data_IF_108352473961
#
_entry.id   IF_108352473961
#
_cell.length_a   1.000
_cell.length_b   1.000
_cell.length_c   1.000
_cell.angle_alpha   90.00
_cell.angle_beta   90.00
_cell.angle_gamma   90.00
#
_symmetry.space_group_name_H-M   'P 1'
#
loop_
_entity.id
_entity.type
_entity.pdbx_description
1 polymer ?
#
# COMPACT_ATOMS: atom_id res chain seq x y z
N UNK A 1 -27.70 37.76 -2.10
CA UNK A 1 -27.16 36.36 -2.30
C UNK A 1 -26.74 36.38 -3.71
N UNK A 2 -25.34 36.18 -4.13
CA UNK A 2 -24.80 36.43 -5.21
C UNK A 2 -25.06 34.67 -5.94
N UNK A 3 -25.01 34.66 -7.33
CA UNK A 3 -25.54 33.72 -7.86
C UNK A 3 -24.51 32.35 -7.62
N UNK A 4 -23.25 33.10 -7.21
CA UNK A 4 -21.98 31.80 -7.31
C UNK A 4 -22.53 31.20 -5.73
N UNK A 5 -23.13 32.06 -4.48
CA UNK A 5 -23.31 31.40 -3.36
C UNK A 5 -24.18 30.57 -3.56
N UNK A 6 -25.44 30.93 -4.06
CA UNK A 6 -26.43 29.80 -4.53
C UNK A 6 -26.01 28.84 -5.22
N UNK A 7 -25.31 28.60 -5.93
CA UNK A 7 -24.65 27.45 -6.69
C UNK A 7 -23.93 26.61 -5.81
N UNK A 8 -23.08 27.34 -5.03
CA UNK A 8 -22.32 26.63 -3.94
C UNK A 8 -23.39 25.68 -2.88
N UNK A 9 -24.06 26.43 -2.24
CA UNK A 9 -25.24 25.91 -1.30
C UNK A 9 -25.84 24.93 -2.21
N UNK A 10 -26.31 24.74 -3.56
CA UNK A 10 -26.89 23.73 -4.36
C UNK A 10 -25.71 22.16 -4.51
N UNK A 11 -25.00 23.00 -4.40
CA UNK A 11 -23.57 21.52 -4.68
C UNK A 11 -23.30 20.99 -3.50
N UNK A 12 -23.49 21.66 -2.15
CA UNK A 12 -23.23 21.27 -1.14
C UNK A 12 -24.30 20.25 -0.41
N UNK A 13 -25.57 20.55 -0.99
CA UNK A 13 -27.28 19.86 -0.24
C UNK A 13 -26.89 18.90 -1.47
N UNK A 14 -26.55 18.70 -3.06
CA UNK A 14 -26.51 17.48 -4.09
C UNK A 14 -25.64 16.26 -3.08
N UNK A 15 -24.50 17.08 -2.76
CA UNK A 15 -23.39 16.19 -2.03
C UNK A 15 -23.60 15.33 -0.88
N UNK A 16 -24.70 15.77 -0.48
CA UNK A 16 -24.95 15.58 1.22
C UNK A 16 -26.14 14.55 1.06
N UNK A 17 -26.69 14.28 -0.30
CA UNK A 17 -27.80 13.08 -0.55
C UNK A 17 -26.91 11.58 -0.37
N UNK A 18 -27.49 10.50 -0.23
CA UNK A 18 -27.48 9.26 0.30
C UNK A 18 -27.07 8.40 -0.80
N UNK A 19 -27.85 8.56 -2.15
CA UNK A 19 -27.47 8.44 -3.15
C UNK A 19 -26.40 7.96 -4.46
N UNK A 20 -25.55 8.94 -3.72
CA UNK A 20 -24.32 9.23 -4.48
C UNK A 20 -23.49 7.98 -4.55
N UNK A 21 -23.24 8.13 -5.56
CA UNK A 21 -21.81 6.71 -5.97
C UNK A 21 -20.31 7.69 -5.27
N UNK A 22 -19.71 6.52 -4.68
CA UNK A 22 -18.40 7.15 -4.64
C UNK A 22 -17.62 8.26 -5.48
N UNK A 23 -17.81 8.27 -6.78
CA UNK A 23 -16.76 8.79 -7.61
C UNK A 23 -17.99 10.31 -7.75
N UNK A 24 -19.31 10.44 -7.66
CA UNK A 24 -20.15 11.43 -7.90
C UNK A 24 -19.83 12.71 -6.45
N UNK A 25 -19.89 11.73 -5.49
CA UNK A 25 -19.22 12.10 -4.11
C UNK A 25 -17.60 12.51 -4.70
N UNK A 26 -16.65 12.67 -5.07
CA UNK A 26 -15.57 12.83 -5.33
C UNK A 26 -15.48 13.83 -6.30
N UNK A 27 -16.04 14.21 -7.28
CA UNK A 27 -16.26 14.97 -8.09
C UNK A 27 -17.08 16.10 -8.08
N UNK A 28 -18.04 15.79 -7.15
CA UNK A 28 -18.94 16.56 -6.13
C UNK A 28 -17.19 18.00 -5.51
N UNK A 29 -16.74 17.17 -4.84
CA UNK A 29 -15.79 17.91 -4.00
C UNK A 29 -14.11 18.42 -4.78
N UNK A 30 -14.37 17.59 -6.07
CA UNK A 30 -13.32 18.19 -6.75
C UNK A 30 -13.78 19.61 -7.54
N UNK A 31 -14.72 19.65 -7.87
CA UNK A 31 -15.55 20.86 -8.28
C UNK A 31 -15.73 22.63 -6.95
N UNK A 32 -16.20 21.89 -5.88
CA UNK A 32 -15.99 23.05 -4.72
C UNK A 32 -14.84 23.64 -4.69
N UNK A 33 -13.98 22.38 -4.29
CA UNK A 33 -12.39 23.30 -4.91
C UNK A 33 -11.62 24.13 -5.93
N UNK A 34 -12.11 23.79 -7.10
CA UNK A 34 -11.77 24.45 -8.34
C UNK A 34 -12.43 25.61 -8.66
N UNK A 35 -14.30 25.44 -8.30
CA UNK A 35 -14.93 26.08 -8.54
C UNK A 35 -15.05 27.45 -7.55
N UNK A 36 -14.71 26.99 -6.36
CA UNK A 36 -15.26 27.98 -4.97
C UNK A 36 -13.87 28.25 -4.05
N UNK A 37 -12.55 27.31 -4.76
CA UNK A 37 -11.34 27.94 -4.54
C UNK A 37 -11.22 27.03 -2.49
N UNK A 38 -12.76 26.24 -2.63
CA UNK A 38 -12.33 25.17 -1.28
C UNK A 38 -11.01 24.74 -0.74
N UNK A 39 -10.65 24.87 0.53
CA UNK A 39 -9.75 23.56 1.22
C UNK A 39 -10.08 22.65 1.35
N UNK A 40 -9.78 20.94 1.33
CA UNK A 40 -10.02 19.90 1.53
C UNK A 40 -10.62 20.35 3.38
N UNK A 41 -10.31 20.73 4.23
CA UNK A 41 -10.52 21.28 5.15
C UNK A 41 -11.83 21.66 5.55
N UNK A 42 -11.96 22.65 4.74
CA UNK A 42 -13.35 23.89 4.32
C UNK A 42 -14.91 23.05 3.97
N UNK A 43 -14.40 21.83 3.06
CA UNK A 43 -15.24 21.08 2.22
C UNK A 43 -15.28 19.82 3.69
N UNK A 44 -14.99 19.03 4.55
CA UNK A 44 -14.97 18.83 5.38
C UNK A 44 -15.74 19.01 6.69
N UNK A 45 -15.54 20.22 6.77
CA UNK A 45 -17.02 21.16 7.52
C UNK A 45 -17.91 21.42 7.10
N UNK A 46 -17.94 21.14 5.82
CA UNK A 46 -19.01 22.29 5.40
C UNK A 46 -20.10 20.91 5.32
N UNK A 47 -19.66 19.62 4.69
CA UNK A 47 -20.62 18.75 4.38
C UNK A 47 -20.05 17.84 5.39
N UNK A 48 -19.80 17.85 6.83
CA UNK A 48 -20.08 17.07 8.11
C UNK A 48 -19.03 15.72 7.88
N UNK A 49 -17.94 15.70 7.30
CA UNK A 49 -17.00 14.57 7.23
C UNK A 49 -15.78 15.09 7.93
N UNK A 50 -14.85 14.04 7.41
CA UNK A 50 -13.39 14.15 7.75
C UNK A 50 -12.52 14.46 7.05
N UNK A 51 -11.77 15.22 6.90
CA UNK A 51 -10.42 15.64 6.07
C UNK A 51 -9.90 14.21 5.50
N UNK A 52 -9.55 13.38 6.02
CA UNK A 52 -9.20 12.34 5.35
C UNK A 52 -10.18 11.51 4.48
N UNK A 53 -11.26 11.31 5.25
CA UNK A 53 -12.78 11.20 4.02
C UNK A 53 -12.53 11.83 2.33
N UNK A 54 -12.65 13.23 2.71
CA UNK A 54 -12.44 13.79 1.44
C UNK A 54 -11.23 14.09 1.12
N UNK A 55 -10.09 13.44 1.56
CA UNK A 55 -9.02 13.29 0.66
C UNK A 55 -9.09 12.02 -0.06
N UNK A 56 -9.32 10.56 0.80
CA UNK A 56 -9.71 9.54 0.03
C UNK A 56 -10.66 9.36 -1.02
N UNK A 57 -11.86 10.40 -1.15
CA UNK A 57 -12.93 10.04 -1.97
C UNK A 57 -11.82 11.39 -3.86
N UNK A 58 -11.05 11.81 -3.30
CA UNK A 58 -10.77 13.23 -4.09
C UNK A 58 -9.76 12.00 -5.06
N UNK A 59 -8.87 11.20 -4.08
CA UNK A 59 -8.12 10.53 -4.79
C UNK A 59 -8.35 9.05 -5.52
N UNK A 60 -9.85 8.73 -5.96
CA UNK A 60 -10.83 8.17 -6.82
C UNK A 60 -10.70 8.27 -7.51
N UNK A 61 -10.42 9.71 -7.88
CA UNK A 61 -10.53 10.00 -9.51
C UNK A 61 -9.42 9.80 -10.39
N UNK A 62 -8.17 9.54 -9.98
CA UNK A 62 -6.62 8.84 -10.09
C UNK A 62 -7.04 7.77 -10.93
N UNK A 63 -8.25 7.09 -10.57
CA UNK A 63 -8.00 5.81 -10.92
C UNK A 63 -8.55 5.22 -12.50
N UNK A 64 -7.90 4.68 -12.98
CA UNK A 64 -7.95 4.17 -14.66
C UNK A 64 -10.11 4.01 -14.84
N UNK A 65 -10.21 4.44 -16.29
CA UNK A 65 -11.52 4.33 -16.59
C UNK A 65 -12.44 3.01 -16.09
N UNK A 66 -11.70 1.94 -16.48
CA UNK A 66 -12.67 0.66 -16.89
C UNK A 66 -12.68 -0.06 -15.02
N UNK A 67 -11.80 0.87 -13.98
CA UNK A 67 -12.04 0.13 -12.72
C UNK A 67 -12.76 1.62 -12.11
N UNK A 68 -13.39 2.91 -12.13
CA UNK A 68 -13.72 3.41 -12.05
C UNK A 68 -15.72 3.57 -12.43
N UNK A 69 -15.83 2.31 -13.91
CA UNK A 69 -16.74 1.90 -13.90
C UNK A 69 -17.10 0.84 -12.87
N UNK A 70 -16.67 0.11 -13.08
CA UNK A 70 -16.22 -1.00 -11.72
C UNK A 70 -17.23 -0.41 -10.73
N UNK A 71 -16.18 0.68 -10.21
CA UNK A 71 -16.90 1.27 -8.75
C UNK A 71 -18.87 2.04 -9.00
N UNK A 72 -18.71 3.09 -9.99
CA UNK A 72 -20.39 2.96 -10.21
C UNK A 72 -21.28 2.03 -10.34
N UNK A 73 -20.95 0.72 -11.23
CA UNK A 73 -21.69 -0.48 -11.35
C UNK A 73 -21.84 -0.80 -9.51
N UNK A 74 -21.33 -0.08 -8.95
CA UNK A 74 -21.40 -0.82 -7.66
C UNK A 74 -20.29 -2.68 -7.41
N UNK A 75 -19.94 -3.32 -8.51
CA UNK A 75 -19.46 -4.05 -8.64
C UNK A 75 -17.88 -4.05 -7.82
N UNK A 76 -17.41 -2.66 -7.48
CA UNK A 76 -16.03 -2.69 -6.38
C UNK A 76 -16.59 -1.93 -5.27
N UNK A 77 -16.68 -1.35 -4.68
CA UNK A 77 -16.89 -0.86 -3.34
C UNK A 77 -15.75 0.67 -3.15
N UNK A 78 -16.03 1.54 -2.15
CA UNK A 78 -15.03 2.59 -2.70
C UNK A 78 -13.57 2.28 -1.64
N UNK A 79 -13.80 1.20 -0.47
CA UNK A 79 -12.55 0.32 -0.27
C UNK A 79 -12.03 -0.31 -0.94
N UNK A 80 -12.19 -1.09 -2.41
CA UNK A 80 -11.60 -1.64 -2.97
C UNK A 80 -10.47 -0.59 -3.94
N UNK A 81 -11.56 0.64 -4.40
CA UNK A 81 -10.82 1.24 -5.33
C UNK A 81 -9.63 2.20 -4.28
N UNK A 82 -9.87 2.19 -3.57
CA UNK A 82 -8.65 3.23 -2.47
C UNK A 82 -7.62 1.98 -2.56
N UNK A 83 -7.74 0.58 -2.21
CA UNK A 83 -6.89 -0.05 -2.01
C UNK A 83 -5.82 -0.19 -3.73
N UNK A 84 -7.14 -0.11 -4.88
CA UNK A 84 -6.37 0.02 -5.93
C UNK A 84 -5.37 0.66 -6.49
N UNK A 85 -5.62 2.14 -5.82
CA UNK A 85 -4.85 3.18 -6.11
C UNK A 85 -3.45 2.47 -5.71
N UNK A 86 -2.94 1.79 -4.93
CA UNK A 86 -1.61 1.40 -4.62
C UNK A 86 -0.98 0.46 -5.42
N UNK A 87 -1.95 -0.17 -6.48
CA UNK A 87 -1.42 -1.43 -6.92
C UNK A 87 -0.71 -0.92 -8.52
N UNK A 88 0.24 -1.55 -9.01
CA UNK A 88 0.82 -1.13 -10.21
C UNK A 88 -0.07 -1.83 -11.26
N UNK A 89 -0.63 -2.31 -11.25
CA UNK A 89 -1.89 -2.86 -12.72
C UNK A 89 -3.41 -2.56 -11.81
N UNK A 90 -3.56 -1.75 -11.21
CA UNK A 90 -5.06 -1.67 -10.99
C UNK A 90 -6.06 -2.39 -11.90
N UNK A 91 -6.15 -2.23 -12.78
CA UNK A 91 -7.18 -2.64 -13.82
C UNK A 91 -7.02 -4.43 -13.48
N UNK A 92 -5.95 -5.05 -13.89
CA UNK A 92 -5.69 -6.57 -13.89
C UNK A 92 -5.83 -7.13 -12.06
N UNK A 93 -5.87 -6.14 -11.40
CA UNK A 93 -5.93 -6.46 -10.00
C UNK A 93 -7.67 -6.14 -9.78
N UNK A 94 -8.28 -5.11 -9.92
CA UNK A 94 -9.86 -4.91 -10.27
C UNK A 94 -10.20 -6.72 -10.57
N UNK A 95 -10.11 -7.07 -12.13
CA UNK A 95 -10.83 -8.24 -12.88
C UNK A 95 -10.51 -9.52 -11.12
N UNK A 96 -9.16 -9.63 -10.59
CA UNK A 96 -8.82 -10.79 -10.02
C UNK A 96 -9.53 -10.22 -8.87
N UNK A 97 -9.61 -9.31 -8.09
CA UNK A 97 -10.70 -8.94 -7.01
C UNK A 97 -12.20 -9.29 -7.11
N UNK A 98 -12.71 -8.97 -8.13
CA UNK A 98 -13.83 -9.36 -8.88
C UNK A 98 -13.88 -11.03 -9.33
N UNK A 99 -13.23 -11.60 -9.31
CA UNK A 99 -13.17 -13.16 -10.02
C UNK A 99 -13.15 -14.37 -8.75
N UNK A 100 -12.40 -13.70 -7.81
CA UNK A 100 -12.17 -14.64 -6.62
C UNK A 100 -12.66 -13.90 -5.74
N UNK A 101 -13.59 -13.05 -5.53
CA UNK A 101 -14.55 -12.47 -4.66
C UNK A 101 -13.97 -11.73 -3.47
N UNK A 102 -12.59 -11.07 -3.79
CA UNK A 102 -11.64 -11.04 -2.43
C UNK A 102 -12.28 -9.42 -1.67
N UNK A 103 -12.08 -9.60 -0.23
CA UNK A 103 -12.24 -8.63 0.36
C UNK A 103 -11.05 -7.00 0.57
N UNK A 104 -11.58 -6.29 1.21
CA UNK A 104 -10.83 -5.05 0.84
C UNK A 104 -9.10 -5.33 1.47
N UNK A 105 -9.33 -6.11 2.60
CA UNK A 105 -7.55 -6.21 3.34
C UNK A 105 -7.04 -7.69 2.42
N UNK A 106 -7.87 -8.47 1.68
CA UNK A 106 -6.90 -9.09 0.82
C UNK A 106 -6.42 -8.48 -0.53
N UNK A 107 -7.47 -7.69 -0.89
CA UNK A 107 -6.83 -6.77 -2.09
C UNK A 107 -6.02 -5.45 -1.96
N UNK A 108 -5.85 -5.22 -0.67
CA UNK A 108 -4.85 -4.10 0.05
C UNK A 108 -3.71 -5.12 0.20
N UNK A 109 -3.63 -6.02 1.05
CA UNK A 109 -2.38 -6.94 0.51
C UNK A 109 -1.86 -7.32 -0.98
N UNK A 110 -2.84 -7.33 -1.69
CA UNK A 110 -2.18 -8.10 -3.41
C UNK A 110 -1.39 -6.65 -3.99
N UNK A 111 -1.92 -5.49 -3.35
CA UNK A 111 -1.66 -4.44 -4.06
C UNK A 111 -0.33 -4.01 -3.61
N UNK A 112 -0.38 -3.97 -2.40
CA UNK A 112 1.33 -3.62 -1.56
C UNK A 112 1.69 -5.00 -1.96
N UNK A 113 1.83 -6.62 -2.28
CA UNK A 113 2.45 -7.26 -2.86
C UNK A 113 3.02 -6.97 -3.97
N UNK A 114 2.21 -6.38 -4.94
CA UNK A 114 2.68 -6.30 -6.14
C UNK A 114 3.71 -5.03 -6.19
N UNK A 115 3.46 -3.98 -5.51
CA UNK A 115 4.69 -2.52 -5.06
C UNK A 115 6.22 -3.29 -4.49
N UNK A 116 5.81 -4.59 -3.93
CA UNK A 116 7.42 -4.91 -3.63
C UNK A 116 7.96 -6.01 -4.44
N UNK A 117 6.76 -6.65 -5.11
CA UNK A 117 7.86 -7.24 -6.34
C UNK A 117 8.34 -6.77 -7.51
N UNK A 118 7.82 -5.35 -7.57
CA UNK A 118 8.42 -4.46 -8.66
C UNK A 118 9.82 -3.95 -7.85
N UNK A 119 10.04 -3.74 -6.87
CA UNK A 119 12.00 -3.69 -6.52
C UNK A 119 12.10 -4.56 -6.15
N UNK A 120 12.09 -6.13 -7.09
CA UNK A 120 12.41 -7.00 -7.75
C UNK A 120 12.14 -6.96 -9.26
N UNK A 121 12.13 -6.48 -9.94
CA UNK A 121 12.04 -7.06 -11.48
C UNK A 121 12.86 -7.65 -11.57
N UNK A 122 12.32 -8.76 -12.18
CA UNK A 122 13.67 -9.73 -12.48
C UNK A 122 13.98 -9.26 -13.91
N UNK A 123 14.85 -8.22 -14.17
CA UNK A 123 15.17 -7.84 -15.51
C UNK A 123 16.12 -9.01 -16.02
N UNK A 124 15.33 -9.96 -17.09
CA UNK A 124 15.52 -10.78 -17.74
C UNK A 124 16.98 -10.04 -18.42
N UNK A 125 17.78 -11.10 -18.82
CA UNK A 125 19.09 -11.01 -19.46
C UNK A 125 20.04 -9.63 -19.28
N UNK A 126 20.82 -9.23 -18.37
CA UNK A 126 22.20 -8.96 -18.92
C UNK A 126 22.81 -9.33 -18.00
N UNK A 127 23.94 -10.28 -17.38
CA UNK A 127 24.79 -11.14 -16.78
C UNK A 127 25.43 -9.70 -16.25
N UNK A 128 25.16 -9.44 -14.94
CA UNK A 128 26.56 -9.17 -14.10
C UNK A 128 25.97 -9.33 -12.97
N UNK A 129 26.84 -10.87 -12.32
CA UNK A 129 26.77 -11.49 -11.11
C UNK A 129 26.92 -10.92 -9.57
N UNK A 130 25.85 -10.20 -8.90
CA UNK A 130 25.86 -9.82 -7.44
C UNK A 130 25.21 -10.83 -6.85
N UNK A 131 25.45 -12.51 -7.07
CA UNK A 131 25.12 -13.69 -6.41
C UNK A 131 26.28 -13.98 -4.80
N UNK A 132 24.96 -13.89 -4.35
CA UNK A 132 25.52 -14.34 -2.50
C UNK A 132 26.81 -15.27 -3.20
N UNK A 133 27.63 -14.39 -2.46
CA UNK A 133 29.45 -15.47 -3.12
C UNK A 133 29.01 -16.67 -1.95
N UNK A 134 29.69 -17.67 -2.60
CA UNK A 134 29.61 -18.92 -2.12
C UNK A 134 30.14 -18.91 -0.80
N UNK A 135 31.20 -18.25 -0.13
CA UNK A 135 31.61 -17.92 0.97
C UNK A 135 30.22 -17.01 1.70
N UNK A 136 29.64 -16.01 1.36
CA UNK A 136 28.25 -15.53 2.50
C UNK A 136 27.17 -16.80 2.38
N UNK A 137 27.00 -17.55 1.25
CA UNK A 137 26.17 -19.21 1.28
C UNK A 137 26.73 -19.69 2.50
N UNK A 138 28.22 -20.37 2.47
CA UNK A 138 28.89 -21.06 3.76
C UNK A 138 28.50 -20.48 4.73
N UNK A 139 28.72 -19.41 5.11
CA UNK A 139 28.19 -18.47 6.74
C UNK A 139 26.93 -18.60 7.07
N UNK A 140 25.84 -18.68 5.66
CA UNK A 140 24.20 -18.71 5.98
C UNK A 140 24.20 -20.27 6.68
N UNK A 141 25.16 -21.02 6.09
CA UNK A 141 24.56 -22.87 7.03
C UNK A 141 25.29 -22.72 7.57
N UNK A 142 26.70 -22.10 7.62
CA UNK A 142 27.43 -22.65 9.57
C UNK A 142 26.78 -21.95 10.52
N UNK A 143 26.19 -20.39 10.21
CA UNK A 143 24.92 -19.75 11.05
C UNK A 143 24.00 -20.56 11.32
N UNK A 144 23.21 -20.88 10.37
CA UNK A 144 21.85 -21.54 10.77
C UNK A 144 21.89 -23.01 11.40
N UNK A 145 23.33 -23.73 11.12
CA UNK A 145 23.83 -25.60 11.80
C UNK A 145 23.93 -24.78 13.30
N UNK A 146 24.44 -23.88 13.40
CA UNK A 146 25.27 -23.64 14.88
C UNK A 146 24.65 -22.72 15.99
N UNK A 147 23.30 -22.07 14.99
CA UNK A 147 21.84 -21.35 16.11
C UNK A 147 20.98 -22.12 16.31
N UNK A 148 20.94 -23.05 15.04
CA UNK A 148 19.09 -23.80 15.28
C UNK A 148 18.48 -23.27 14.34
N UNK A 149 19.07 -21.79 13.63
CA UNK A 149 17.76 -21.13 13.36
C UNK A 149 17.47 -20.59 11.96
N UNK A 150 16.90 -20.06 11.32
CA UNK A 150 17.38 -19.48 9.82
C UNK A 150 18.19 -18.02 9.87
N UNK A 151 19.16 -18.27 9.60
CA UNK A 151 19.89 -17.04 9.06
C UNK A 151 20.04 -16.36 7.65
N UNK A 152 19.78 -15.40 7.85
CA UNK A 152 20.05 -14.55 5.96
C UNK A 152 20.97 -13.51 5.89
N UNK A 153 22.18 -13.79 5.41
CA UNK A 153 23.11 -12.29 5.32
C UNK A 153 23.00 -11.72 3.86
N UNK A 154 22.85 -10.52 4.14
CA UNK A 154 22.64 -9.19 3.18
C UNK A 154 23.42 -8.31 3.07
N UNK A 155 24.16 -9.02 1.36
CA UNK A 155 25.83 -8.06 1.42
C UNK A 155 25.34 -6.55 0.44
N UNK A 156 25.59 -5.44 1.21
CA UNK A 156 25.68 -4.33 0.34
C UNK A 156 26.98 -3.44 -0.15
N UNK A 157 27.49 -3.84 -0.88
CA UNK A 157 29.11 -3.37 -0.60
C UNK A 157 30.17 -4.05 0.43
N UNK A 158 30.64 -2.95 1.17
CA UNK A 158 31.17 -3.88 2.32
C UNK A 158 30.76 -3.55 4.16
N UNK A 159 29.80 -3.64 3.57
CA UNK A 159 28.06 -2.86 4.58
C UNK A 159 27.19 -4.18 4.26
N UNK A 160 26.94 -4.66 5.42
CA UNK A 160 25.45 -6.12 5.38
C UNK A 160 24.70 -6.02 6.69
N UNK A 161 23.64 -6.67 6.54
CA UNK A 161 22.44 -6.95 7.54
C UNK A 161 22.76 -8.75 7.88
N UNK A 162 22.36 -8.94 8.80
CA UNK A 162 22.41 -10.25 9.23
C UNK A 162 20.62 -10.76 9.72
N UNK A 163 20.08 -11.23 9.54
CA UNK A 163 18.86 -11.78 10.39
C UNK A 163 18.79 -12.75 10.59
N UNK A 164 18.32 -13.18 11.68
CA UNK A 164 17.86 -14.39 12.20
C UNK A 164 16.45 -14.46 12.82
N UNK A 165 15.74 -15.64 11.85
CA UNK A 165 14.26 -15.97 12.09
C UNK A 165 14.33 -17.00 13.51
N UNK A 166 13.64 -16.09 14.40
CA UNK A 166 12.95 -16.93 15.34
C UNK A 166 11.42 -17.23 15.46
N UNK A 167 10.91 -18.33 16.33
CA UNK A 167 9.43 -18.77 16.36
C UNK A 167 9.08 -18.33 18.19
N UNK A 168 9.66 -18.95 18.57
CA UNK A 168 9.55 -17.98 20.10
C UNK A 168 10.60 -17.43 20.81
N UNK A 169 10.56 -16.73 22.01
CA UNK A 169 10.89 -15.77 22.88
C UNK A 169 12.60 -16.57 23.63
N UNK A 170 12.19 -17.51 24.03
CA UNK A 170 13.42 -18.81 24.35
C UNK A 170 14.32 -18.98 23.14
N UNK A 171 13.67 -18.79 21.94
CA UNK A 171 15.13 -19.12 20.76
C UNK A 171 15.45 -18.14 20.55
N UNK A 172 15.12 -16.71 20.70
CA UNK A 172 15.82 -15.57 21.04
C UNK A 172 16.67 -15.14 22.49
N UNK A 173 16.41 -15.58 23.46
CA UNK A 173 17.16 -15.63 24.62
C UNK A 173 18.12 -16.33 24.20
N UNK A 174 18.45 -17.73 23.90
CA UNK A 174 19.23 -18.39 23.69
C UNK A 174 20.55 -17.90 22.62
N UNK A 175 20.18 -17.18 21.28
CA UNK A 175 20.66 -16.27 20.37
C UNK A 175 21.31 -15.52 21.36
N UNK A 176 21.21 -14.63 22.06
CA UNK A 176 21.60 -12.99 23.27
C UNK A 176 22.37 -14.05 23.48
N UNK A 177 22.38 -14.59 24.24
CA UNK A 177 23.12 -15.44 25.61
C UNK A 177 24.37 -16.04 24.92
N UNK A 178 24.51 -16.22 23.65
CA UNK A 178 25.56 -17.36 22.44
C UNK A 178 26.54 -15.64 22.28
N UNK A 179 25.40 -14.79 21.51
CA UNK A 179 26.03 -13.35 21.18
C UNK A 179 27.26 -12.99 22.21
N UNK A 180 26.53 -12.98 23.41
CA UNK A 180 27.06 -12.59 25.08
C UNK A 180 28.25 -12.91 25.22
N UNK A 181 28.59 -14.25 24.99
CA UNK A 181 29.40 -15.41 25.47
C UNK A 181 30.35 -15.40 24.96
N UNK A 182 30.65 -14.88 23.31
CA UNK A 182 32.03 -14.72 23.17
C UNK A 182 33.21 -13.18 23.31
N UNK A 183 33.71 -13.15 24.08
CA UNK A 183 34.63 -12.35 24.11
C UNK A 183 35.31 -12.27 22.50
N UNK A 184 35.89 -10.93 22.42
CA UNK A 184 36.51 -10.40 20.78
C UNK A 184 37.73 -10.87 21.17
N UNK A 185 38.74 -11.83 20.27
CA UNK A 185 39.69 -12.63 20.36
C UNK A 185 40.51 -11.55 19.94
N UNK A 186 41.32 -11.26 20.38
CA UNK A 186 42.24 -10.52 20.43
C UNK A 186 43.79 -10.62 18.89
#
# INVERSE_FOLDING_TARGET
MDDAEALEIALVENIQRQDLSPLEEADGYQRLMNDFSHTQEDLARAVGKSRPHIANMLRLLGLPDPVKEMVDDGRLSAGHARALLSAHNPIALAHDVLKRGLNVRQTEKLASQEKSSKATVPKKAAAKSGGKDADTLALEHDLSTLLGLKVAISLKGEAGDISIHFETLEQLDDVLHRLKRTPPSS
#
